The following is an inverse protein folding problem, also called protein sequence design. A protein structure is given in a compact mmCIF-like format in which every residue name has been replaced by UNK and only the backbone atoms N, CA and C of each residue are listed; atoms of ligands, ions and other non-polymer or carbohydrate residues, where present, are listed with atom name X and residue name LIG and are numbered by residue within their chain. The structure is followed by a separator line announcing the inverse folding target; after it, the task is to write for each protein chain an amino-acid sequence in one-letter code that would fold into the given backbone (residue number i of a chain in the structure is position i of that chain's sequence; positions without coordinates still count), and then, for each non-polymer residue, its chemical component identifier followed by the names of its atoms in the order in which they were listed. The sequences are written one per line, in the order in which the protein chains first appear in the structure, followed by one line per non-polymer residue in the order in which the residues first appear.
data_IF_748106733760
#
_entry.id   IF_748106733760
#
_cell.length_a   1.000
_cell.length_b   1.000
_cell.length_c   1.000
_cell.angle_alpha   90.00
_cell.angle_beta   90.00
_cell.angle_gamma   90.00
#
_symmetry.space_group_name_H-M   'P 1'
#
loop_
_entity.id
_entity.type
_entity.pdbx_description
1 polymer ?
#
# COMPACT_ATOMS: atom_id res chain seq x y z
N UNK A 1 -10.80 -7.41 12.30
CA UNK A 1 -11.02 -6.06 12.78
C UNK A 1 -10.38 -5.04 11.82
N UNK A 2 -11.08 -4.29 11.20
CA UNK A 2 -10.41 -3.34 9.99
C UNK A 2 -9.43 -2.52 10.92
N UNK A 3 -8.56 -1.84 9.97
CA UNK A 3 -7.43 -0.55 10.34
C UNK A 3 -8.29 0.51 11.25
N UNK A 4 -9.41 1.01 10.33
CA UNK A 4 -10.53 2.55 10.46
C UNK A 4 -11.12 2.05 12.41
N UNK A 5 -11.74 0.60 12.68
CA UNK A 5 -12.17 -0.07 13.79
C UNK A 5 -11.07 0.02 14.88
N UNK A 6 -9.98 -0.09 14.69
CA UNK A 6 -8.55 0.24 15.51
C UNK A 6 -8.63 1.27 16.06
N UNK A 7 -8.64 2.49 15.11
CA UNK A 7 -8.03 3.35 15.39
C UNK A 7 -9.43 4.87 16.25
N UNK A 8 -10.76 4.05 16.26
CA UNK A 8 -11.90 4.86 16.25
C UNK A 8 -12.65 4.20 17.80
N UNK A 9 -12.20 2.62 17.75
CA UNK A 9 -12.39 1.34 18.81
C UNK A 9 -13.60 1.46 19.10
N UNK A 10 -14.38 1.51 17.22
CA UNK A 10 -15.61 1.72 16.65
C UNK A 10 -16.16 0.64 15.52
N UNK A 11 -17.48 0.24 15.67
CA UNK A 11 -17.47 -0.50 14.31
C UNK A 11 -17.64 0.21 13.32
N UNK A 12 -17.34 0.00 12.29
CA UNK A 12 -17.48 0.76 10.91
C UNK A 12 -18.55 1.44 10.58
N UNK A 13 -19.53 0.76 10.56
CA UNK A 13 -21.03 1.32 10.26
C UNK A 13 -21.76 1.91 11.51
N UNK A 14 -20.68 2.52 12.64
CA UNK A 14 -21.42 3.45 13.36
C UNK A 14 -20.24 5.25 12.84
N UNK A 15 -19.34 4.97 11.89
CA UNK A 15 -18.30 6.11 11.33
C UNK A 15 -19.22 7.10 10.60
N UNK A 16 -19.01 7.84 10.37
CA UNK A 16 -19.50 9.09 9.53
C UNK A 16 -18.08 9.95 8.36
N UNK A 17 -19.02 10.44 7.83
CA UNK A 17 -18.20 10.63 6.68
C UNK A 17 -17.04 11.55 7.22
N UNK A 18 -16.74 12.37 8.60
CA UNK A 18 -15.99 13.11 8.86
C UNK A 18 -14.90 12.33 9.81
N UNK A 19 -15.54 11.12 10.69
CA UNK A 19 -14.06 10.00 11.28
C UNK A 19 -13.64 9.43 9.91
N UNK A 20 -14.19 9.06 8.82
CA UNK A 20 -13.37 8.26 7.73
C UNK A 20 -12.40 9.49 7.09
N UNK A 21 -12.47 10.59 7.08
CA UNK A 21 -11.96 11.82 6.29
C UNK A 21 -10.55 11.74 7.44
N UNK A 22 -10.94 11.84 8.62
CA UNK A 22 -10.06 12.47 9.58
C UNK A 22 -8.58 10.85 9.64
N UNK A 23 -9.51 9.87 9.67
CA UNK A 23 -8.24 8.61 9.44
C UNK A 23 -7.96 8.89 8.09
N UNK A 24 -8.26 9.32 7.35
CA UNK A 24 -7.89 9.14 6.10
C UNK A 24 -6.38 10.37 6.70
N UNK A 25 -6.58 11.67 7.15
CA UNK A 25 -5.77 12.55 7.09
C UNK A 25 -4.81 12.21 7.71
N UNK A 26 -4.84 11.42 8.69
CA UNK A 26 -4.40 10.72 9.67
C UNK A 26 -3.39 9.71 9.47
N UNK A 27 -3.77 9.04 8.45
CA UNK A 27 -2.30 8.29 7.62
C UNK A 27 -1.53 9.30 6.51
N UNK A 28 -2.02 9.76 6.19
CA UNK A 28 -1.32 10.64 5.28
C UNK A 28 -0.02 11.56 5.72
N UNK A 29 -1.07 12.59 7.10
CA UNK A 29 -0.36 13.51 8.15
C UNK A 29 0.72 13.47 9.10
N UNK A 30 0.08 11.89 9.84
CA UNK A 30 0.88 11.40 10.89
C UNK A 30 1.95 10.53 10.51
N UNK A 31 1.08 8.82 9.86
CA UNK A 31 1.59 7.81 9.16
C UNK A 31 2.81 7.74 8.47
N UNK A 32 2.56 9.10 7.57
CA UNK A 32 3.57 9.25 6.10
C UNK A 32 3.34 8.06 5.57
N UNK A 33 1.73 7.30 5.44
CA UNK A 33 1.85 5.97 4.33
C UNK A 33 1.89 6.30 3.00
N UNK A 34 2.35 5.48 2.20
CA UNK A 34 3.10 5.61 0.71
C UNK A 34 1.43 5.31 0.24
N UNK A 35 1.10 6.37 -1.00
CA UNK A 35 0.04 6.17 -2.13
C UNK A 35 -0.81 4.99 -2.02
N UNK A 36 0.02 3.98 -2.37
CA UNK A 36 -0.10 2.96 -2.62
C UNK A 36 -1.62 1.72 -1.38
N UNK A 37 -0.64 2.25 -0.11
CA UNK A 37 -1.47 1.90 1.06
C UNK A 37 -2.50 2.64 1.59
N UNK A 38 -2.31 3.99 1.11
CA UNK A 38 -3.84 4.89 1.20
C UNK A 38 -4.95 4.49 0.47
N UNK A 39 -4.48 4.18 -0.79
CA UNK A 39 -5.67 3.88 -1.50
C UNK A 39 -6.07 2.13 -1.58
N UNK A 40 -5.36 1.44 -0.77
CA UNK A 40 -5.78 0.33 -0.24
C UNK A 40 -6.38 0.12 0.92
N UNK A 41 -6.34 1.68 1.72
CA UNK A 41 -7.40 1.61 2.73
C UNK A 41 -8.79 2.46 2.53
N UNK A 42 -8.36 3.18 1.55
CA UNK A 42 -9.36 4.19 0.69
C UNK A 42 -10.94 3.27 -0.41
N UNK A 43 -10.02 2.69 -0.46
CA UNK A 43 -10.66 2.02 -1.58
C UNK A 43 -11.96 0.79 -0.74
N UNK A 44 -11.42 0.10 -0.04
CA UNK A 44 -12.57 -0.77 0.67
C UNK A 44 -13.74 0.10 1.42
N UNK A 45 -13.07 1.12 2.16
CA UNK A 45 -14.21 1.93 2.73
C UNK A 45 -15.45 2.81 1.65
N UNK A 46 -14.91 3.46 0.37
CA UNK A 46 -15.82 3.80 -0.34
C UNK A 46 -16.82 2.84 -0.75
N UNK A 47 -16.37 1.42 -1.02
CA UNK A 47 -16.92 0.19 -1.43
C UNK A 47 -18.07 -0.36 -0.51
N UNK A 48 -17.46 0.00 0.98
CA UNK A 48 -18.02 -0.51 2.17
C UNK A 48 -19.46 0.66 2.38
N UNK A 49 -19.14 1.63 2.72
CA UNK A 49 -20.14 2.98 2.81
C UNK A 49 -21.54 2.99 1.61
N UNK A 50 -20.72 3.11 0.73
CA UNK A 50 -21.35 2.87 -0.64
C UNK A 50 -22.54 1.96 -1.04
N UNK A 51 -21.96 0.77 -0.94
CA UNK A 51 -22.62 -0.37 -1.41
C UNK A 51 -23.22 -0.96 -0.34
N UNK A 52 -22.68 -1.12 0.80
CA UNK A 52 -22.90 -1.85 1.96
C UNK A 52 -24.02 -1.30 2.80
N UNK A 53 -23.14 -0.04 3.35
CA UNK A 53 -24.63 1.00 3.97
C UNK A 53 -25.12 1.49 3.12
N UNK A 54 -25.46 2.16 1.73
CA UNK A 54 -26.37 2.65 0.91
C UNK A 54 -25.84 4.06 1.12
N UNK A 55 -24.53 5.08 1.98
CA UNK A 55 -24.28 6.43 2.16
C UNK A 55 -23.56 6.65 1.20
N UNK A 56 -24.60 7.57 0.07
CA UNK A 56 -24.21 8.67 -0.93
C UNK A 56 -22.79 9.89 -1.10
N UNK A 57 -22.15 9.57 0.50
CA UNK A 57 -21.62 10.49 0.83
C UNK A 57 -20.14 9.90 -0.06
N UNK A 58 -19.21 11.09 -0.59
CA UNK A 58 -17.97 10.57 -1.31
C UNK A 58 -16.94 10.77 -0.21
N UNK A 59 -16.19 9.50 -0.16
CA UNK A 59 -15.07 9.18 0.64
C UNK A 59 -13.97 10.15 -0.37
N UNK A 60 -13.88 11.66 0.59
CA UNK A 60 -13.12 12.30 -0.14
C UNK A 60 -11.30 12.07 -0.42
N UNK A 61 -10.91 12.84 -1.46
CA UNK A 61 -9.44 12.36 -1.54
C UNK A 61 -8.85 13.62 -0.50
N UNK A 62 -7.76 13.04 0.18
CA UNK A 62 -6.99 13.42 0.85
C UNK A 62 -5.94 13.90 -0.41
N UNK A 63 -5.59 15.26 -0.48
CA UNK A 63 -3.90 15.36 -1.46
C UNK A 63 -2.81 15.40 -0.35
N UNK A 64 -2.46 13.82 -0.62
CA UNK A 64 -0.79 13.22 -0.80
C UNK A 64 -0.01 14.14 -0.57
N UNK A 65 1.09 14.86 -0.23
CA UNK A 65 2.26 15.14 -0.72
C UNK A 65 3.05 14.04 -1.12
N UNK A 66 3.05 14.12 -2.81
CA UNK A 66 3.88 12.87 -3.67
C UNK A 66 4.95 12.39 -2.62
N UNK A 67 5.40 11.30 -2.35
CA UNK A 67 6.68 10.85 -1.87
C UNK A 67 7.12 10.78 -3.25
N UNK A 68 8.64 11.30 -3.75
CA UNK A 68 8.99 10.97 -5.02
C UNK A 68 9.80 9.80 -5.06
N UNK A 69 9.17 8.65 -6.03
CA UNK A 69 9.58 7.35 -6.39
C UNK A 69 10.83 7.37 -6.48
N UNK A 70 11.83 6.78 -5.85
CA UNK A 70 13.34 6.57 -5.91
C UNK A 70 13.10 5.54 -6.59
N UNK A 71 14.01 5.87 -8.12
CA UNK A 71 14.38 4.84 -8.93
C UNK A 71 14.61 4.08 -8.60
N UNK A 72 14.50 2.38 -8.52
CA UNK A 72 14.86 1.20 -8.37
C UNK A 72 16.59 1.72 -8.93
N UNK A 73 17.35 1.40 -7.66
CA UNK A 73 18.86 1.22 -7.93
C UNK A 73 19.11 0.02 -9.63
N UNK A 74 19.12 0.59 -10.91
CA UNK A 74 19.54 -1.06 -11.41
C UNK A 74 20.74 -1.80 -11.09
N UNK A 75 20.72 -2.82 -10.57
CA UNK A 75 21.76 -3.37 -10.21
C UNK A 75 22.73 -3.66 -11.45
N UNK A 76 23.97 -2.57 -10.82
CA UNK A 76 25.08 -2.65 -11.39
C UNK A 76 25.66 -4.20 -12.17
N UNK A 77 26.18 -4.40 -12.89
CA UNK A 77 26.88 -5.77 -13.69
C UNK A 77 27.65 -6.32 -12.45
N UNK A 78 28.29 -5.75 -11.36
CA UNK A 78 28.76 -6.98 -10.54
C UNK A 78 28.43 -7.21 -9.42
N UNK A 79 27.02 -7.17 -9.41
CA UNK A 79 26.12 -7.77 -8.33
C UNK A 79 25.31 -9.10 -9.04
N UNK A 80 24.87 -9.21 -10.45
CA UNK A 80 24.94 -9.93 -11.46
C UNK A 80 26.17 -11.04 -11.35
N UNK A 81 27.24 -10.74 -11.43
CA UNK A 81 28.21 -11.72 -11.32
C UNK A 81 28.07 -12.11 -9.86
N UNK A 82 28.17 -11.57 -8.81
CA UNK A 82 28.01 -12.32 -7.80
C UNK A 82 26.76 -13.11 -7.26
N UNK A 83 25.67 -12.93 -8.36
CA UNK A 83 24.68 -14.00 -7.92
C UNK A 83 24.13 -15.00 -8.64
N UNK A 84 25.27 -14.97 -9.79
CA UNK A 84 25.31 -16.03 -11.00
C UNK A 84 26.38 -17.07 -9.89
N UNK A 85 27.54 -16.85 -9.48
CA UNK A 85 28.56 -17.56 -9.14
C UNK A 85 28.26 -18.65 -8.56
N UNK A 86 27.16 -18.18 -7.61
CA UNK A 86 26.57 -19.55 -6.96
C UNK A 86 25.69 -20.62 -7.39
N UNK A 87 25.40 -20.46 -8.48
CA UNK A 87 24.16 -21.82 -9.51
C UNK A 87 25.84 -22.25 -10.10
N UNK A 88 26.93 -23.04 -9.71
CA UNK A 88 27.67 -24.15 -10.33
C UNK A 88 26.41 -24.92 -10.87
N UNK A 89 26.43 -25.13 -12.39
CA UNK A 89 25.84 -25.94 -13.12
C UNK A 89 27.11 -26.96 -13.36
N UNK A 90 27.41 -27.57 -12.66
CA UNK A 90 27.69 -29.08 -12.92
C UNK A 90 26.72 -29.50 -13.69
N UNK A 91 27.82 -29.34 -14.74
CA UNK A 91 27.12 -29.99 -16.22
C UNK A 91 28.33 -31.08 -16.57
N UNK A 92 28.35 -32.20 -16.25
CA UNK A 92 29.60 -33.09 -16.90
C UNK A 92 29.99 -33.44 -18.29
N UNK A 93 31.20 -32.90 -18.66
CA UNK A 93 31.23 -33.10 -20.19
C UNK A 93 31.02 -34.16 -20.81
N UNK A 94 30.92 -34.11 -22.19
CA UNK A 94 32.15 -35.16 -22.92
C UNK A 94 32.72 -34.75 -24.15
N UNK A 95 33.85 -34.63 -24.38
CA UNK A 95 34.66 -35.14 -25.53
C UNK A 95 34.62 -34.55 -26.75
N UNK A 96 35.65 -33.82 -27.65
CA UNK A 96 36.22 -34.88 -28.52
C UNK A 96 37.33 -34.71 -28.35
#
# INVERSE_FOLDING_TARGET
MSPISRHFNAAPEGLGPEQVRSYLLHLVQERHVSWSYYNQARCPLRFFYRVTLGKDWVVQEVACPKVPKRLPVALSPEELVRFFKGSTISSTAPSS
#
